data_IF_087468440703
#
_entry.id   IF_087468440703
#
_cell.length_a   1.000
_cell.length_b   1.000
_cell.length_c   1.000
_cell.angle_alpha   90.00
_cell.angle_beta   90.00
_cell.angle_gamma   90.00
#
_symmetry.space_group_name_H-M   'P 1'
#
loop_
_entity.id
_entity.type
_entity.pdbx_description
1 polymer ?
#
# COMPACT_ATOMS: atom_id res chain seq x y z
N UNK A 1 -15.32 -11.39 0.88
CA UNK A 1 -14.20 -10.66 1.26
C UNK A 1 -14.05 -11.28 2.60
N UNK A 2 -14.94 -10.99 3.29
CA UNK A 2 -15.63 -11.67 5.01
C UNK A 2 -15.09 -13.30 5.02
N UNK A 3 -15.75 -13.77 4.09
CA UNK A 3 -15.36 -15.60 4.20
C UNK A 3 -14.04 -15.78 4.25
N UNK A 4 -13.41 -15.21 3.21
CA UNK A 4 -11.78 -15.52 3.42
C UNK A 4 -10.79 -15.22 4.88
N UNK A 5 -11.47 -14.19 5.12
CA UNK A 5 -11.12 -14.04 6.71
C UNK A 5 -11.37 -14.47 7.53
N UNK A 6 -12.57 -15.26 7.34
CA UNK A 6 -13.13 -16.48 8.65
C UNK A 6 -12.47 -17.78 8.22
N UNK A 7 -12.11 -17.97 7.12
CA UNK A 7 -11.61 -19.95 6.87
C UNK A 7 -9.49 -19.85 7.32
N UNK A 8 -9.31 -17.88 7.95
CA UNK A 8 -7.94 -18.41 8.14
C UNK A 8 -7.81 -19.11 9.50
N UNK A 9 -6.93 -20.23 9.24
CA UNK A 9 -6.42 -21.01 10.80
C UNK A 9 -5.95 -19.75 11.68
N UNK A 10 -5.78 -20.76 12.92
CA UNK A 10 -4.85 -19.45 13.98
C UNK A 10 -3.68 -19.38 13.56
N UNK A 11 -3.11 -17.90 13.23
CA UNK A 11 -1.76 -17.89 12.99
C UNK A 11 -1.60 -17.37 11.64
N UNK A 12 -2.89 -17.95 10.75
CA UNK A 12 -2.09 -17.31 9.36
C UNK A 12 -3.25 -16.07 9.08
N UNK A 13 -2.33 -15.10 8.13
CA UNK A 13 -2.56 -13.78 7.73
C UNK A 13 -2.57 -13.79 6.25
N UNK A 14 -3.73 -13.37 6.01
CA UNK A 14 -4.58 -12.79 4.18
C UNK A 14 -3.63 -11.01 4.06
N UNK A 15 -2.58 -11.69 2.45
CA UNK A 15 -2.12 -10.28 2.35
C UNK A 15 -2.88 -10.21 0.88
N UNK A 16 -2.76 -8.86 0.14
CA UNK A 16 -3.52 -8.13 -1.16
C UNK A 16 -1.82 -8.27 -1.74
N UNK A 17 -2.06 -8.94 -3.19
CA UNK A 17 -0.57 -8.85 -4.33
C UNK A 17 -1.73 -8.09 -5.08
N UNK A 18 -0.71 -7.14 -5.27
CA UNK A 18 -0.98 -6.23 -6.47
C UNK A 18 -1.60 -6.79 -7.71
N UNK A 19 -1.36 -8.14 -7.87
CA UNK A 19 -1.06 -8.34 -9.22
C UNK A 19 -2.40 -8.75 -9.98
N UNK A 20 -2.86 -8.33 -11.06
CA UNK A 20 -4.20 -9.30 -11.53
C UNK A 20 -3.79 -8.93 -13.26
N UNK A 21 -4.85 -10.09 -13.59
CA UNK A 21 -5.19 -10.28 -15.36
C UNK A 21 -6.22 -9.10 -15.75
N UNK A 22 -6.27 -8.68 -16.80
CA UNK A 22 -7.22 -8.48 -17.94
C UNK A 22 -7.11 -8.83 -19.00
N UNK A 23 -7.73 -10.05 -19.35
CA UNK A 23 -7.74 -10.79 -20.89
C UNK A 23 -5.89 -11.43 -21.20
N UNK A 24 -5.04 -11.18 -21.75
CA UNK A 24 -3.77 -11.54 -21.63
C UNK A 24 -2.61 -10.71 -20.83
N UNK A 25 -3.22 -9.66 -20.56
CA UNK A 25 -2.37 -8.81 -19.90
C UNK A 25 -2.34 -8.22 -18.35
N UNK A 26 -1.15 -8.24 -17.94
CA UNK A 26 -0.47 -7.90 -16.37
C UNK A 26 -0.48 -6.85 -16.09
N UNK A 27 -1.62 -6.60 -14.89
CA UNK A 27 -1.28 -5.10 -14.55
C UNK A 27 -1.33 -5.28 -12.60
N UNK A 28 -1.09 -4.37 -12.54
CA UNK A 28 -0.88 -3.75 -10.99
C UNK A 28 -1.82 -2.61 -10.49
N UNK A 29 -2.24 -3.00 -9.35
CA UNK A 29 -2.50 -2.01 -8.44
C UNK A 29 -1.80 -1.26 -7.65
N UNK A 30 -1.94 0.08 -7.76
CA UNK A 30 -1.25 0.98 -6.17
C UNK A 30 -1.32 0.42 -4.62
N UNK A 31 -0.41 0.61 -4.68
CA UNK A 31 -0.12 0.18 -3.25
C UNK A 31 1.08 1.06 -2.36
N UNK A 32 0.53 1.59 -1.40
CA UNK A 32 1.67 2.04 -0.59
C UNK A 32 1.92 1.68 0.98
N UNK A 33 3.05 1.27 1.61
CA UNK A 33 3.24 0.59 3.02
C UNK A 33 3.88 2.20 3.50
N UNK A 34 3.12 2.49 4.38
CA UNK A 34 3.44 4.23 4.97
C UNK A 34 4.46 3.71 6.29
N UNK A 35 5.52 4.52 6.88
CA UNK A 35 6.56 4.31 7.92
C UNK A 35 5.79 5.44 8.88
N UNK A 36 4.84 6.12 8.39
CA UNK A 36 4.57 7.46 9.00
C UNK A 36 3.12 6.97 10.17
N UNK A 37 3.01 8.10 11.09
CA UNK A 37 1.62 7.61 11.98
C UNK A 37 0.00 8.31 11.19
N UNK A 38 -0.98 8.00 11.96
CA UNK A 38 -1.88 8.53 11.27
C UNK A 38 -1.74 9.77 11.40
N UNK A 39 -1.13 10.61 12.67
CA UNK A 39 -1.12 11.95 13.00
C UNK A 39 -0.13 13.09 11.73
N UNK A 40 0.41 12.23 10.84
CA UNK A 40 1.66 12.68 9.94
C UNK A 40 0.51 12.72 8.53
N UNK A 41 -0.64 11.81 8.58
CA UNK A 41 -1.59 11.39 7.31
C UNK A 41 -1.29 12.36 6.34
N UNK A 42 -1.76 13.57 6.80
CA UNK A 42 -2.33 14.69 6.18
C UNK A 42 -0.92 15.49 5.49
N UNK A 43 0.21 15.41 5.85
CA UNK A 43 1.42 16.05 5.75
C UNK A 43 1.88 14.80 4.16
N UNK A 44 1.86 13.65 4.76
CA UNK A 44 1.77 12.34 3.89
C UNK A 44 1.09 12.70 2.28
N UNK A 45 -0.54 13.33 2.41
CA UNK A 45 -1.62 13.03 1.53
C UNK A 45 -0.58 14.26 0.66
N UNK A 46 -0.24 15.43 1.49
CA UNK A 46 -0.19 16.73 0.43
C UNK A 46 0.91 16.55 -0.39
N UNK A 47 2.08 15.17 0.19
CA UNK A 47 3.35 15.34 -0.57
C UNK A 47 3.14 14.11 -1.85
N UNK A 48 2.44 13.25 -1.25
CA UNK A 48 2.11 12.28 -2.42
C UNK A 48 1.19 13.10 -3.97
N UNK A 49 0.12 14.05 -2.94
CA UNK A 49 -0.30 14.71 -4.19
C UNK A 49 0.45 15.16 -5.11
N UNK A 50 1.70 15.73 -4.81
CA UNK A 50 3.01 16.77 -5.59
C UNK A 50 3.80 15.32 -6.46
N UNK A 51 3.28 14.49 -6.36
CA UNK A 51 4.88 13.91 -6.65
C UNK A 51 3.53 12.62 -7.17
N UNK A 52 2.71 11.92 -7.15
CA UNK A 52 1.92 11.17 -8.29
C UNK A 52 1.05 11.85 -9.21
N UNK A 53 0.81 11.09 -10.10
CA UNK A 53 -0.13 11.64 -11.00
C UNK A 53 -1.30 11.48 -10.35
N UNK A 54 -2.31 12.61 -11.12
CA UNK A 54 -3.57 13.00 -10.29
C UNK A 54 -4.79 11.74 -10.19
N UNK A 55 -4.38 10.91 -11.42
CA UNK A 55 -5.22 9.83 -11.52
C UNK A 55 -4.94 8.82 -10.96
N UNK A 56 -4.01 8.61 -10.34
CA UNK A 56 -3.59 7.32 -9.28
C UNK A 56 -3.49 7.68 -7.84
N UNK A 57 -3.16 9.35 -7.65
CA UNK A 57 -3.58 9.74 -6.94
C UNK A 57 -4.95 9.87 -5.91
N UNK A 58 -6.66 10.61 -6.45
CA UNK A 58 -7.80 10.15 -6.52
C UNK A 58 -8.27 8.83 -6.46
N UNK A 59 -7.59 7.99 -6.98
CA UNK A 59 -8.00 6.56 -6.86
C UNK A 59 -7.13 6.16 -5.26
N UNK A 60 -6.72 6.42 -4.42
CA UNK A 60 -5.97 6.48 -3.13
C UNK A 60 -7.35 6.00 -1.64
N UNK A 61 -7.65 5.42 -1.14
CA UNK A 61 -7.69 4.67 -0.15
C UNK A 61 -6.97 4.24 0.77
N UNK A 62 -7.27 5.07 2.02
CA UNK A 62 -6.13 4.98 2.84
C UNK A 62 -6.91 3.80 4.25
N UNK A 63 -6.08 2.98 4.80
CA UNK A 63 -6.49 2.01 5.59
C UNK A 63 -5.03 2.56 7.25
N UNK A 64 -5.90 1.92 8.55
CA UNK A 64 -5.06 1.98 9.72
C UNK A 64 -5.53 0.91 10.10
N UNK A 65 -4.11 0.01 10.81
CA UNK A 65 -4.63 -1.32 11.19
C UNK A 65 -3.81 -1.40 12.70
N UNK A 66 -3.83 -0.31 13.06
CA UNK A 66 -2.96 0.46 14.70
C UNK A 66 -1.74 0.53 15.00
N UNK A 67 -1.01 -0.15 14.18
CA UNK A 67 0.78 -0.17 13.42
C UNK A 67 0.85 -0.12 12.27
N UNK A 68 0.48 -0.01 11.43
CA UNK A 68 0.44 0.46 10.35
C UNK A 68 -0.09 1.06 9.31
N UNK A 69 0.22 1.73 8.61
CA UNK A 69 -0.95 2.38 7.68
C UNK A 69 -0.57 1.99 6.46
N UNK A 70 -2.15 1.87 5.49
CA UNK A 70 -1.79 1.44 4.04
C UNK A 70 -2.67 2.51 3.51
N UNK A 71 -2.45 2.42 1.78
CA UNK A 71 -2.90 3.43 0.79
C UNK A 71 -3.22 2.33 -0.21
N UNK A 72 -4.41 1.63 -0.76
CA UNK A 72 -4.95 0.80 -2.50
C UNK A 72 -5.40 1.95 -3.22
N UNK A 73 -4.75 1.21 -4.37
CA UNK A 73 -5.48 2.22 -5.38
C UNK A 73 -5.99 1.49 -6.69
N UNK A 74 -7.04 1.85 -7.04
CA UNK A 74 -7.67 1.93 -8.12
C UNK A 74 -7.21 1.32 -9.56
N UNK A 75 -6.75 1.91 -9.88
CA UNK A 75 -6.27 2.58 -11.14
C UNK A 75 -5.16 1.47 -11.63
N UNK A 76 -5.80 0.61 -12.58
CA UNK A 76 -4.67 -0.57 -13.17
C UNK A 76 -3.30 0.18 -13.82
N UNK A 77 -2.26 -0.52 -12.95
CA UNK A 77 -0.77 0.46 -14.01
C UNK A 77 0.10 -0.91 -14.20
N UNK A 78 -0.08 -1.15 -15.96
CA UNK A 78 1.26 -2.03 -16.27
C UNK A 78 2.49 -1.71 -15.56
N UNK A 79 3.09 -2.91 -16.37
CA UNK A 79 4.43 -2.90 -15.38
C UNK A 79 5.61 -1.94 -15.44
N UNK A 80 5.43 -1.16 -16.09
CA UNK A 80 6.57 -0.02 -16.31
C UNK A 80 5.63 1.64 -15.86
N UNK A 81 4.39 1.30 -15.84
CA UNK A 81 3.61 2.24 -15.05
C UNK A 81 3.88 2.17 -13.23
N UNK A 82 4.05 0.89 -12.83
CA UNK A 82 4.07 0.24 -11.68
C UNK A 82 5.09 0.77 -10.64
N UNK A 83 6.79 0.54 -11.72
CA UNK A 83 7.57 0.80 -11.75
C UNK A 83 8.20 2.58 -11.47
N UNK A 84 7.75 2.86 -12.02
CA UNK A 84 7.49 4.98 -11.98
C UNK A 84 7.00 4.95 -10.87
N UNK A 85 5.79 4.14 -10.39
CA UNK A 85 4.85 5.06 -9.44
C UNK A 85 5.89 4.62 -7.91
N UNK A 86 6.37 3.06 -7.93
CA UNK A 86 7.48 2.59 -6.66
C UNK A 86 8.45 3.61 -6.41
N UNK A 87 9.41 4.36 -7.74
CA UNK A 87 9.95 5.06 -7.79
C UNK A 87 9.78 6.58 -7.19
N UNK A 88 8.45 6.91 -7.97
CA UNK A 88 8.27 8.41 -7.07
C UNK A 88 7.46 8.09 -5.74
N UNK A 89 7.68 6.83 -5.49
CA UNK A 89 6.92 6.85 -3.91
C UNK A 89 8.85 7.02 -2.79
N UNK A 90 9.51 6.29 -3.55
CA UNK A 90 10.81 6.73 -2.67
C UNK A 90 11.11 8.18 -2.80
N UNK A 91 10.33 9.20 -3.41
CA UNK A 91 10.90 10.86 -3.46
C UNK A 91 10.27 11.30 -2.36
N UNK A 92 9.05 10.65 -1.81
CA UNK A 92 8.13 10.99 -1.41
C UNK A 92 8.55 11.21 0.65
N UNK A 93 9.88 10.68 0.59
CA UNK A 93 10.76 10.62 1.77
C UNK A 93 11.83 11.71 1.22
N UNK A 94 11.57 13.22 1.85
CA UNK A 94 12.54 14.39 1.94
C UNK A 94 13.71 14.52 2.36
N UNK A 95 14.98 14.94 2.54
CA UNK A 95 15.72 14.47 2.92
C UNK A 95 15.86 15.69 4.12
N UNK A 96 15.79 15.16 5.69
CA UNK A 96 15.56 15.84 6.94
C UNK A 96 14.16 15.82 7.28
N UNK A 97 13.57 15.21 6.51
CA UNK A 97 11.99 15.28 6.91
C UNK A 97 11.87 13.47 7.63
N UNK A 98 10.11 13.87 8.31
CA UNK A 98 10.43 12.10 8.69
C UNK A 98 9.73 11.34 7.40
N UNK A 99 10.67 10.05 7.68
CA UNK A 99 10.06 9.20 6.86
C UNK A 99 8.45 9.23 6.41
N UNK A 100 7.96 9.11 5.14
CA UNK A 100 6.50 9.21 4.77
C UNK A 100 6.11 7.41 4.24
N UNK A 101 7.09 6.51 3.26
CA UNK A 101 7.25 5.56 2.90
C UNK A 101 8.13 4.75 3.52
N UNK A 102 8.04 3.20 3.61
CA UNK A 102 8.88 2.14 3.93
C UNK A 102 9.45 1.60 2.71
N UNK A 103 10.63 2.42 2.60
CA UNK A 103 11.69 2.29 1.70
C UNK A 103 12.11 1.01 1.34
N UNK A 104 12.21 -0.32 2.55
CA UNK A 104 12.59 -1.41 2.86
C UNK A 104 10.95 -1.92 1.54
N UNK A 105 10.14 -2.07 2.18
CA UNK A 105 9.16 -2.45 1.47
C UNK A 105 8.91 -2.02 -0.03
N UNK A 106 9.41 -0.68 -0.28
CA UNK A 106 9.47 -0.77 -1.87
C UNK A 106 10.83 -1.54 -2.47
N UNK A 107 11.91 -1.36 -2.15
CA UNK A 107 12.49 -2.51 -2.12
C UNK A 107 12.59 -3.60 -2.55
N UNK A 108 12.20 -4.23 -1.51
CA UNK A 108 11.33 -5.81 -1.44
C UNK A 108 10.42 -6.14 -2.65
N UNK A 109 9.58 -4.92 -2.73
CA UNK A 109 8.69 -5.06 -3.95
C UNK A 109 9.14 -5.01 -5.28
N UNK A 110 9.78 -3.78 -5.58
CA UNK A 110 10.63 -3.66 -6.74
C UNK A 110 11.03 -5.13 -7.30
N UNK A 111 12.39 -5.65 -6.25
CA UNK A 111 12.80 -7.03 -6.51
C UNK A 111 11.86 -8.10 -6.71
N UNK A 112 10.61 -8.14 -5.89
CA UNK A 112 9.66 -9.42 -6.00
C UNK A 112 8.81 -9.07 -7.42
N UNK A 113 8.82 -8.11 -7.73
CA UNK A 113 7.99 -7.70 -9.17
C UNK A 113 6.27 -8.01 -9.22
N UNK A 114 6.17 -7.42 -7.28
CA UNK A 114 4.77 -6.95 -7.35
C UNK A 114 4.61 -6.62 -5.55
N UNK A 115 3.83 -5.51 -5.32
CA UNK A 115 3.09 -5.26 -3.95
C UNK A 115 2.65 -6.46 -3.45
N UNK A 116 2.68 -6.27 -2.19
CA UNK A 116 1.84 -7.04 -1.29
C UNK A 116 1.84 -6.24 -0.18
N UNK A 117 0.57 -6.55 0.45
CA UNK A 117 0.21 -5.50 1.94
C UNK A 117 -0.85 -6.49 3.01
N UNK A 118 -0.61 -6.71 4.04
CA UNK A 118 -1.49 -7.32 4.77
C UNK A 118 -2.94 -7.01 5.23
N UNK A 119 -3.55 -7.48 5.29
CA UNK A 119 -5.14 -7.15 5.11
C UNK A 119 -5.90 -7.85 6.62
N UNK A 120 -5.43 -8.79 6.97
CA UNK A 120 -5.31 -9.49 7.94
C UNK A 120 -4.84 -8.57 9.80
N UNK A 121 -5.28 -9.40 11.21
CA UNK A 121 -5.07 -9.52 12.19
C UNK A 121 -5.36 -11.10 13.00
N UNK A 122 -5.17 -12.27 12.40
CA UNK A 122 -5.35 -13.41 12.98
C UNK A 122 -4.69 -14.06 13.74
N UNK A 123 -3.52 -13.30 14.20
CA UNK A 123 -2.01 -13.85 14.67
C UNK A 123 -1.80 -13.27 15.75
N UNK A 124 -2.68 -12.29 15.88
CA UNK A 124 -2.19 -11.57 17.75
C UNK A 124 -1.14 -10.49 17.80
N UNK A 125 -0.29 -10.59 16.78
CA UNK A 125 0.55 -9.81 16.57
C UNK A 125 0.15 -7.95 16.50
N UNK A 126 -1.13 -7.51 15.87
CA UNK A 126 -1.08 -6.59 15.33
C UNK A 126 -2.54 -5.87 16.28
N UNK A 127 -2.52 -4.99 16.85
CA UNK A 127 -4.11 -4.05 17.45
C UNK A 127 -5.24 -4.14 16.79
N UNK A 128 -5.87 -4.32 15.58
CA UNK A 128 -6.79 -4.08 15.27
C UNK A 128 -6.65 -4.40 13.04
N UNK A 129 -7.78 -4.86 13.10
CA UNK A 129 -8.47 -4.92 11.51
C UNK A 129 -8.08 -4.08 10.88
N UNK A 130 -7.74 -3.72 9.45
CA UNK A 130 -7.37 -2.64 8.73
C UNK A 130 -8.93 -2.31 8.57
N UNK A 131 -9.04 -0.62 9.48
CA UNK A 131 -10.41 -0.10 9.18
C UNK A 131 -9.66 1.22 8.06
N UNK A 132 -11.14 1.52 7.30
CA UNK A 132 -10.75 2.93 6.31
C UNK A 132 -10.53 3.73 7.10
N UNK A 133 -9.77 4.84 6.65
CA UNK A 133 -9.48 6.15 7.26
C UNK A 133 -10.82 7.30 6.40
N UNK A 134 -11.52 8.10 6.88
CA UNK A 134 -12.30 9.24 6.59
C UNK A 134 -11.65 9.99 6.36
#
# INVERSE_FOLDING_TARGET
MTDKLKSLAVGEELAFHSVYKKGQRKYHLPMIDFDCSVQDLKYAKATLYKILPNHIYSGLVFYESGRSLHAYGSTGLNNKQWIDFMGRLLLANLPNEPSIVDTRWVGHRLMGGFSSLRWSSNSGMYLKVPSRII
#
